data_IF_621241183152
#
_entry.id   IF_621241183152
#
_cell.length_a   1.000
_cell.length_b   1.000
_cell.length_c   1.000
_cell.angle_alpha   90.00
_cell.angle_beta   90.00
_cell.angle_gamma   90.00
#
_symmetry.space_group_name_H-M   'P 1'
#
loop_
_entity.id
_entity.type
_entity.pdbx_description
1 polymer ?
#
# COMPACT_ATOMS: atom_id res chain seq x y z
N UNK A 1 94.76 -15.13 7.60
CA UNK A 1 94.63 -13.88 8.24
C UNK A 1 94.56 -12.55 7.68
N UNK A 2 94.13 -11.99 7.03
CA UNK A 2 94.21 -10.52 7.14
C UNK A 2 92.92 -10.00 7.06
N UNK A 3 91.50 -9.31 7.76
CA UNK A 3 90.48 -8.81 8.13
C UNK A 3 90.66 -7.52 7.34
N UNK A 4 89.72 -7.57 6.34
CA UNK A 4 89.57 -6.87 5.52
C UNK A 4 87.08 -6.41 6.13
N UNK A 5 87.32 -5.81 7.51
CA UNK A 5 86.50 -4.22 7.62
C UNK A 5 85.22 -4.40 6.75
N UNK A 6 84.40 -5.04 7.26
CA UNK A 6 82.68 -5.05 6.55
C UNK A 6 82.38 -3.46 7.19
N UNK A 7 82.60 -3.02 6.00
CA UNK A 7 81.80 -1.13 6.35
C UNK A 7 80.15 -1.50 6.19
N UNK A 8 79.61 -2.01 6.74
CA UNK A 8 78.03 -1.95 6.40
C UNK A 8 77.82 -0.31 6.36
N UNK A 9 77.51 0.09 5.48
CA UNK A 9 76.85 1.36 5.37
C UNK A 9 75.91 1.14 5.62
N UNK A 10 75.17 1.67 6.57
CA UNK A 10 73.68 1.71 6.79
C UNK A 10 72.73 2.66 5.82
N UNK A 11 72.22 2.38 4.81
CA UNK A 11 71.28 2.83 3.82
C UNK A 11 70.10 3.61 4.44
N UNK A 12 70.68 4.90 4.97
CA UNK A 12 69.28 5.75 5.10
C UNK A 12 68.52 5.78 4.48
N UNK A 13 67.35 5.39 4.66
CA UNK A 13 66.26 5.40 3.82
C UNK A 13 65.69 7.20 4.04
N UNK A 14 66.10 7.79 2.54
CA UNK A 14 66.04 9.03 2.45
C UNK A 14 64.55 9.11 2.71
N UNK A 15 63.77 10.16 3.57
CA UNK A 15 62.36 10.21 3.85
C UNK A 15 61.80 10.34 2.76
N UNK A 16 60.31 9.50 2.09
CA UNK A 16 59.81 9.84 0.96
C UNK A 16 59.35 10.93 0.31
N UNK A 17 60.16 10.78 -1.00
CA UNK A 17 59.79 12.19 -1.81
C UNK A 17 58.56 12.35 -1.87
N UNK A 18 57.73 13.29 -1.83
CA UNK A 18 56.62 13.75 -1.82
C UNK A 18 56.22 14.12 -3.38
N UNK A 19 55.64 13.21 -4.00
CA UNK A 19 55.24 12.78 -5.00
C UNK A 19 53.70 13.19 -5.66
N UNK A 20 53.45 13.91 -6.46
CA UNK A 20 52.11 14.75 -7.22
C UNK A 20 51.36 13.56 -6.86
N UNK A 21 50.22 13.68 -6.99
CA UNK A 21 48.78 12.40 -6.94
C UNK A 21 48.63 11.76 -8.36
N UNK A 22 49.51 12.14 -9.77
CA UNK A 22 49.43 11.95 -10.70
C UNK A 22 50.48 11.02 -11.16
N UNK A 23 51.55 10.88 -10.64
CA UNK A 23 53.18 10.09 -10.52
C UNK A 23 52.74 9.36 -11.47
N UNK A 24 53.57 8.31 -12.16
CA UNK A 24 53.43 7.49 -13.33
C UNK A 24 53.63 6.14 -12.32
N UNK A 25 54.26 6.07 -11.25
CA UNK A 25 54.85 5.50 -10.30
C UNK A 25 53.40 4.70 -9.34
N UNK A 26 52.62 5.52 -9.46
CA UNK A 26 51.60 5.62 -8.41
C UNK A 26 50.04 5.44 -9.22
N UNK A 27 50.06 4.87 -10.77
CA UNK A 27 49.23 4.65 -11.39
C UNK A 27 48.69 3.06 -11.31
N UNK A 28 49.67 1.87 -10.52
CA UNK A 28 48.93 0.74 -10.20
C UNK A 28 47.89 1.03 -9.07
N UNK A 29 48.43 1.65 -8.10
CA UNK A 29 47.66 2.06 -6.71
C UNK A 29 46.32 2.75 -7.43
N UNK A 30 46.54 4.35 -7.83
CA UNK A 30 45.15 4.37 -8.53
C UNK A 30 44.26 2.96 -9.14
N UNK A 31 44.81 2.52 -10.25
CA UNK A 31 44.08 1.71 -10.61
C UNK A 31 43.11 0.02 -9.70
N UNK A 32 44.17 0.08 -8.60
CA UNK A 32 43.92 -0.86 -7.39
C UNK A 32 42.48 -0.11 -6.89
N UNK A 33 42.73 1.22 -6.49
CA UNK A 33 41.75 2.05 -5.83
C UNK A 33 40.75 2.19 -6.72
N UNK A 34 40.66 2.53 -7.79
CA UNK A 34 39.71 3.06 -8.74
C UNK A 34 38.51 1.43 -8.75
N UNK A 35 39.36 0.01 -9.07
CA UNK A 35 38.32 -1.36 -8.76
C UNK A 35 38.09 -1.49 -7.96
N UNK A 36 38.57 -1.22 -6.70
CA UNK A 36 37.98 -1.12 -4.98
C UNK A 36 36.51 -0.11 -4.82
N UNK A 37 37.33 0.99 -5.60
CA UNK A 37 35.70 1.62 -5.29
C UNK A 37 34.81 1.68 -6.25
N UNK A 38 35.28 1.48 -7.66
CA UNK A 38 33.95 1.48 -8.60
C UNK A 38 33.15 -0.04 -8.42
N UNK A 39 33.66 -1.50 -7.54
CA UNK A 39 32.85 -2.71 -7.31
C UNK A 39 32.07 -1.85 -6.09
N UNK A 40 32.69 -1.49 -5.01
CA UNK A 40 31.55 -1.21 -4.34
C UNK A 40 30.23 -0.07 -4.52
N UNK A 41 30.80 0.82 -5.53
CA UNK A 41 29.31 1.57 -5.88
C UNK A 41 28.46 1.02 -6.93
N UNK A 42 29.05 0.12 -7.52
CA UNK A 42 28.29 -1.35 -8.73
C UNK A 42 27.91 -2.10 -7.92
N UNK A 43 27.93 -2.46 -6.79
CA UNK A 43 27.45 -3.34 -5.47
C UNK A 43 26.22 -2.43 -5.32
N UNK A 44 26.09 -1.41 -4.65
CA UNK A 44 25.19 -0.60 -4.52
C UNK A 44 24.28 0.18 -5.55
N UNK A 45 24.82 0.45 -6.66
CA UNK A 45 23.73 0.52 -7.62
C UNK A 45 23.37 -1.18 -7.90
N UNK A 46 23.57 -1.67 -8.24
CA UNK A 46 22.89 -3.38 -7.90
C UNK A 46 22.29 -3.25 -7.01
N UNK A 47 21.95 -2.91 -5.95
CA UNK A 47 21.42 -3.16 -4.63
C UNK A 47 20.12 -2.59 -4.75
N UNK A 48 20.52 -0.94 -5.24
CA UNK A 48 19.43 0.28 -5.43
C UNK A 48 18.46 -0.45 -6.76
N UNK A 49 18.96 -0.33 -7.55
CA UNK A 49 18.46 -1.32 -8.88
C UNK A 49 17.26 -2.36 -8.37
N UNK A 50 17.90 -3.47 -8.23
CA UNK A 50 16.81 -4.82 -7.44
C UNK A 50 16.41 -4.52 -6.61
N UNK A 51 16.41 -3.29 -5.54
CA UNK A 51 15.31 -3.09 -4.65
C UNK A 51 14.00 -2.08 -5.66
N UNK A 52 14.06 -1.00 -6.23
CA UNK A 52 13.29 -0.29 -7.08
C UNK A 52 12.94 -1.27 -7.99
N UNK A 53 13.37 -2.15 -8.76
CA UNK A 53 13.03 -3.23 -9.44
C UNK A 53 11.87 -4.35 -8.83
N UNK A 54 12.07 -4.24 -7.61
CA UNK A 54 10.91 -5.17 -6.67
C UNK A 54 9.91 -4.45 -6.56
N UNK A 55 9.97 -2.79 -5.79
CA UNK A 55 9.17 -2.30 -5.44
C UNK A 55 7.70 -2.11 -6.43
N UNK A 56 8.57 -1.88 -8.06
CA UNK A 56 7.41 -1.89 -8.68
C UNK A 56 7.08 -3.09 -9.35
N UNK A 57 7.90 -4.29 -9.35
CA UNK A 57 7.68 -5.84 -9.21
C UNK A 57 6.00 -6.11 -8.95
N UNK A 58 5.98 -5.58 -7.01
CA UNK A 58 4.80 -5.64 -6.49
C UNK A 58 4.05 -4.82 -6.65
N UNK A 59 3.98 -3.35 -7.48
CA UNK A 59 2.71 -2.42 -7.76
C UNK A 59 1.98 -3.22 -8.70
N UNK A 60 2.80 -3.81 -9.88
CA UNK A 60 1.94 -4.06 -11.36
C UNK A 60 0.87 -4.97 -10.91
N UNK A 61 0.31 -5.55 -10.12
CA UNK A 61 -0.80 -6.61 -9.83
C UNK A 61 -1.58 -5.82 -9.29
N UNK A 62 -1.38 -4.83 -8.19
CA UNK A 62 -2.69 -4.20 -7.28
C UNK A 62 -3.83 -3.58 -8.14
N UNK A 63 -3.14 -2.77 -9.25
CA UNK A 63 -4.67 -2.40 -10.09
C UNK A 63 -5.36 -3.84 -10.78
N UNK A 64 -5.07 -5.10 -11.17
CA UNK A 64 -5.53 -6.39 -11.42
C UNK A 64 -6.25 -6.70 -10.05
N UNK A 65 -5.92 -6.02 -8.72
CA UNK A 65 -6.43 -7.49 -7.55
C UNK A 65 -7.62 -6.12 -6.99
N UNK A 66 -7.88 -5.06 -7.63
CA UNK A 66 -8.68 -4.10 -6.77
C UNK A 66 -10.09 -4.72 -6.72
N UNK A 67 -10.60 -5.47 -7.60
CA UNK A 67 -11.65 -6.25 -7.82
C UNK A 67 -11.92 -7.13 -6.70
N UNK A 68 -11.20 -7.54 -6.32
CA UNK A 68 -10.91 -9.34 -5.51
C UNK A 68 -11.17 -8.36 -3.79
N UNK A 69 -10.94 -6.90 -3.99
CA UNK A 69 -11.14 -6.05 -2.51
C UNK A 69 -13.17 -5.78 -2.44
N UNK A 70 -13.12 -7.01 -2.13
CA UNK A 70 -15.33 -7.20 -2.19
C UNK A 70 -15.73 -6.02 -1.37
N UNK A 71 -16.85 -5.15 -1.55
CA UNK A 71 -17.47 -4.06 -0.61
C UNK A 71 -18.77 -4.64 -0.99
N UNK A 72 -19.25 -5.12 0.68
CA UNK A 72 -20.29 -5.11 0.71
C UNK A 72 -21.25 -4.15 0.55
N UNK A 73 -22.83 -4.17 0.09
CA UNK A 73 -23.66 -3.52 -0.20
C UNK A 73 -25.25 -3.93 0.49
N UNK A 74 -25.57 -3.86 1.47
CA UNK A 74 -26.86 -4.49 2.24
C UNK A 74 -27.80 -3.63 2.63
N UNK A 75 -28.60 -3.39 1.91
CA UNK A 75 -29.96 -2.67 2.25
C UNK A 75 -31.07 -3.08 3.37
N UNK A 76 -31.18 -2.35 4.60
CA UNK A 76 -32.10 -2.97 5.52
C UNK A 76 -33.11 -1.97 5.63
N UNK A 77 -33.00 -0.88 5.03
CA UNK A 77 -34.71 0.10 4.80
C UNK A 77 -36.00 -0.75 4.50
N UNK A 78 -36.66 -0.20 4.99
CA UNK A 78 -37.95 -1.06 5.03
C UNK A 78 -38.03 -2.46 5.35
N UNK A 79 -37.03 -3.60 5.37
CA UNK A 79 -37.29 -4.78 5.40
C UNK A 79 -36.49 -5.06 6.83
N UNK A 80 -36.91 -4.57 8.12
CA UNK A 80 -36.69 -4.89 9.53
C UNK A 80 -37.71 -4.16 10.53
N UNK A 81 -38.46 -5.27 11.39
CA UNK A 81 -39.02 -4.11 12.27
C UNK A 81 -38.28 -3.39 12.98
N UNK A 82 -39.13 -1.89 13.33
CA UNK A 82 -40.55 -1.91 13.12
C UNK A 82 -40.90 -1.03 11.87
N UNK A 83 -40.01 -1.19 10.70
CA UNK A 83 -39.82 -0.71 9.49
C UNK A 83 -40.96 -0.96 8.69
N UNK A 84 -40.83 -2.32 8.51
CA UNK A 84 -42.29 -2.61 7.96
C UNK A 84 -43.78 -2.29 8.31
N UNK A 85 -44.02 -1.42 9.52
CA UNK A 85 -44.95 -0.56 9.66
C UNK A 85 -45.56 0.65 9.42
N UNK A 86 -44.63 1.41 9.15
CA UNK A 86 -44.51 2.70 8.38
C UNK A 86 -44.70 3.55 7.28
N UNK A 87 -46.13 3.80 7.29
CA UNK A 87 -46.60 4.25 5.53
C UNK A 87 -45.96 4.83 4.65
N UNK A 88 -44.44 5.17 4.91
CA UNK A 88 -43.23 5.68 4.44
C UNK A 88 -42.65 4.26 3.13
N UNK A 89 -42.74 5.00 2.05
CA UNK A 89 -42.22 3.98 0.93
C UNK A 89 -40.53 4.15 1.19
N UNK A 90 -39.78 3.21 1.06
CA UNK A 90 -38.08 3.39 1.31
C UNK A 90 -37.95 4.01 0.50
N UNK A 91 -37.17 4.83 0.35
CA UNK A 91 -36.04 5.90 -0.58
C UNK A 91 -34.34 5.82 -0.94
N UNK A 92 -34.13 5.58 0.33
CA UNK A 92 -32.62 5.42 0.92
C UNK A 92 -32.14 4.27 0.78
N UNK A 93 -32.43 3.18 1.01
CA UNK A 93 -32.11 1.79 0.31
C UNK A 93 -31.85 1.47 -0.83
N UNK A 94 -32.89 1.78 -1.81
CA UNK A 94 -32.84 1.55 -3.24
C UNK A 94 -32.17 2.44 -3.87
N UNK A 95 -31.85 4.09 -3.53
CA UNK A 95 -30.74 4.76 -4.07
C UNK A 95 -29.53 4.34 -3.49
N UNK A 96 -29.16 3.60 -2.49
CA UNK A 96 -27.43 3.11 -2.64
C UNK A 96 -27.35 2.24 -3.29
N UNK A 97 -28.30 0.86 -3.38
CA UNK A 97 -28.40 -0.19 -3.85
C UNK A 97 -28.13 -0.11 -5.43
N UNK A 98 -29.15 1.04 -6.03
CA UNK A 98 -29.20 2.00 -7.66
C UNK A 98 -27.52 2.29 -7.79
N UNK A 99 -27.00 3.15 -7.02
CA UNK A 99 -25.67 3.63 -7.23
C UNK A 99 -24.85 2.69 -6.70
N UNK A 100 -24.64 1.49 -6.04
CA UNK A 100 -23.75 -0.03 -6.19
C UNK A 100 -23.67 -0.36 -7.27
N UNK A 101 -24.97 -0.76 -8.12
CA UNK A 101 -24.96 -1.32 -8.96
C UNK A 101 -24.66 -0.67 -10.57
N UNK A 102 -24.65 1.17 -10.69
CA UNK A 102 -24.18 1.52 -11.72
C UNK A 102 -22.07 1.38 -11.35
N UNK A 103 -22.27 1.61 -10.34
CA UNK A 103 -20.09 1.28 -10.01
C UNK A 103 -20.19 0.04 -10.63
N UNK A 104 -20.90 -0.79 -10.26
CA UNK A 104 -20.61 -2.37 -10.66
C UNK A 104 -20.67 -2.84 -12.11
N UNK A 105 -21.09 -2.21 -12.93
CA UNK A 105 -21.43 -1.97 -14.05
C UNK A 105 -21.02 -1.33 -14.78
N UNK A 106 -20.02 -0.20 -14.48
CA UNK A 106 -18.89 0.89 -14.48
C UNK A 106 -18.07 -0.12 -15.24
N UNK A 107 -17.26 0.00 -16.43
CA UNK A 107 -16.04 -0.72 -16.59
C UNK A 107 -14.65 0.10 -16.56
N UNK A 108 -14.83 1.25 -15.19
CA UNK A 108 -13.76 1.83 -14.55
C UNK A 108 -13.06 0.37 -13.16
N UNK A 109 -11.96 0.90 -13.20
CA UNK A 109 -10.96 0.00 -12.49
C UNK A 109 -11.55 0.59 -10.59
N UNK A 110 -12.76 -0.19 -10.23
CA UNK A 110 -13.48 0.09 -9.38
C UNK A 110 -13.34 -1.40 -8.28
N UNK A 111 -13.40 -0.89 -7.39
CA UNK A 111 -13.04 -2.14 -6.14
C UNK A 111 -14.29 -2.59 -6.59
N UNK A 112 -14.37 -4.09 -6.04
CA UNK A 112 -15.31 -5.24 -6.35
C UNK A 112 -16.60 -4.79 -5.30
N UNK A 113 -17.71 -4.70 -6.13
CA UNK A 113 -18.80 -4.15 -5.07
C UNK A 113 -19.79 -5.19 -5.42
N UNK A 114 -20.29 -6.13 -4.19
CA UNK A 114 -21.23 -6.87 -4.54
C UNK A 114 -22.86 -6.65 -3.11
N UNK A 115 -23.73 -6.66 -4.37
CA UNK A 115 -25.07 -6.17 -3.42
C UNK A 115 -25.46 -7.78 -2.70
N UNK A 116 -25.52 -7.49 -1.58
CA UNK A 116 -25.91 -8.53 -0.56
C UNK A 116 -27.33 -8.58 -0.33
N UNK A 117 -28.30 -9.32 0.21
CA UNK A 117 -29.50 -9.28 0.79
C UNK A 117 -29.92 -9.60 2.17
N UNK A 118 -30.10 -8.62 3.04
CA UNK A 118 -30.83 -8.81 4.81
C UNK A 118 -30.88 -10.24 4.96
N UNK A 119 -31.52 -11.10 3.96
CA UNK A 119 -32.06 -12.68 4.68
C UNK A 119 -30.49 -13.25 4.62
N UNK A 120 -29.32 -13.09 3.79
CA UNK A 120 -28.30 -13.47 4.41
C UNK A 120 -27.45 -13.36 5.38
N UNK A 121 -27.79 -12.36 6.51
CA UNK A 121 -27.93 -11.72 7.32
C UNK A 121 -28.48 -12.24 8.54
N UNK A 122 -30.16 -12.84 8.09
CA UNK A 122 -31.05 -13.18 9.36
C UNK A 122 -31.28 -12.05 9.88
N UNK A 123 -31.75 -11.02 8.76
CA UNK A 123 -31.61 -9.32 9.26
C UNK A 123 -31.48 -8.68 10.23
N UNK A 124 -30.26 -9.16 10.58
CA UNK A 124 -29.13 -8.71 11.75
C UNK A 124 -27.73 -7.85 11.31
N UNK A 125 -27.85 -5.72 11.24
CA UNK A 125 -26.43 -5.58 10.68
C UNK A 125 -25.25 -5.86 11.52
N UNK A 126 -25.50 -6.73 12.68
CA UNK A 126 -24.28 -6.84 13.57
C UNK A 126 -23.85 -8.31 13.14
N UNK A 127 -24.29 -8.59 12.33
CA UNK A 127 -23.73 -10.26 11.23
C UNK A 127 -23.08 -9.78 9.86
N UNK A 128 -23.63 -8.38 9.44
CA UNK A 128 -22.88 -8.07 8.89
C UNK A 128 -21.07 -7.75 9.02
N UNK A 129 -21.60 -6.57 9.97
CA UNK A 129 -20.10 -6.20 10.92
C UNK A 129 -19.03 -7.77 11.12
N UNK A 130 -19.68 -9.17 11.59
CA UNK A 130 -18.87 -9.89 11.91
C UNK A 130 -18.71 -10.67 10.50
N UNK A 131 -19.09 -10.73 9.31
CA UNK A 131 -18.42 -10.81 8.39
C UNK A 131 -16.93 -10.00 7.62
N UNK A 132 -17.64 -9.04 7.59
CA UNK A 132 -16.15 -8.03 7.56
C UNK A 132 -15.18 -8.26 8.49
N UNK A 133 -15.36 -8.70 10.17
CA UNK A 133 -13.95 -8.94 10.98
C UNK A 133 -13.80 -10.24 10.20
N UNK A 134 -14.47 -11.29 9.82
CA UNK A 134 -13.96 -12.92 9.68
C UNK A 134 -13.85 -12.65 8.22
N UNK A 135 -12.99 -11.43 7.53
CA UNK A 135 -12.44 -11.15 6.51
C UNK A 135 -13.44 -11.96 4.82
N UNK A 136 -14.38 -11.60 5.06
CA UNK A 136 -15.66 -12.53 4.27
C UNK A 136 -15.56 -11.15 2.97
N UNK A 137 -15.49 -9.93 3.65
CA UNK A 137 -15.55 -8.60 2.83
C UNK A 137 -14.52 -7.63 3.16
N UNK A 138 -13.81 -6.71 2.25
CA UNK A 138 -13.26 -5.72 2.93
C UNK A 138 -13.58 -4.65 3.64
N UNK A 139 -14.96 -3.99 3.18
CA UNK A 139 -15.53 -2.96 3.65
C UNK A 139 -16.80 -3.57 3.40
N UNK A 140 -17.99 -3.02 4.01
CA UNK A 140 -19.60 -3.12 4.14
C UNK A 140 -20.05 -1.67 4.04
N UNK A 141 -21.08 -1.18 3.47
CA UNK A 141 -21.90 -0.37 3.60
C UNK A 141 -23.48 -1.16 3.70
N UNK A 142 -23.87 -0.58 4.81
CA UNK A 142 -24.72 -0.65 5.53
C UNK A 142 -25.70 0.35 5.99
N UNK A 143 -26.83 -0.19 5.25
CA UNK A 143 -28.35 0.83 5.23
C UNK A 143 -29.00 0.64 6.44
N UNK A 144 -29.13 1.63 7.40
CA UNK A 144 -29.59 0.93 8.69
C UNK A 144 -31.32 0.90 8.26
N UNK A 145 -31.97 0.23 9.02
CA UNK A 145 -33.11 0.08 9.22
C UNK A 145 -33.89 1.43 9.30
N UNK A 146 -35.14 1.82 8.39
CA UNK A 146 -36.03 2.93 8.70
C UNK A 146 -34.93 4.14 8.32
N UNK A 147 -33.86 3.99 7.67
CA UNK A 147 -33.22 5.06 7.38
C UNK A 147 -33.56 6.23 6.48
N UNK A 148 -34.80 5.50 5.48
CA UNK A 148 -35.90 6.58 4.76
C UNK A 148 -36.36 7.97 6.13
N UNK A 149 -37.07 6.61 7.22
CA UNK A 149 -37.76 7.91 8.17
C UNK A 149 -37.01 8.03 8.86
N UNK A 150 -35.81 8.28 9.40
CA UNK A 150 -35.06 9.19 9.44
C UNK A 150 -34.65 10.03 8.97
N UNK A 151 -34.30 10.49 7.72
CA UNK A 151 -34.36 11.57 6.68
C UNK A 151 -35.60 12.46 6.34
N UNK A 152 -36.72 11.75 6.28
CA UNK A 152 -37.83 12.54 6.40
C UNK A 152 -37.60 13.42 7.41
N UNK A 153 -37.59 12.66 8.56
CA UNK A 153 -38.13 13.26 9.79
C UNK A 153 -36.62 14.04 10.12
N UNK A 154 -35.60 14.36 9.82
CA UNK A 154 -34.43 15.39 9.46
C UNK A 154 -34.90 16.32 8.77
N UNK A 155 -35.33 15.93 7.74
CA UNK A 155 -35.72 17.26 6.78
C UNK A 155 -37.12 17.82 7.16
N UNK A 156 -38.38 17.55 7.89
CA UNK A 156 -39.39 18.23 8.33
C UNK A 156 -39.52 18.38 9.95
N UNK A 157 -38.81 17.88 10.47
CA UNK A 157 -38.34 18.94 11.75
C UNK A 157 -37.10 19.66 11.87
N UNK A 158 -36.35 19.83 10.86
CA UNK A 158 -35.10 20.50 10.95
C UNK A 158 -34.06 20.50 12.22
N UNK A 159 -32.48 20.66 11.79
CA UNK A 159 -31.97 20.52 13.11
C UNK A 159 -32.20 21.54 13.95
N UNK A 160 -33.32 21.04 14.97
CA UNK A 160 -33.61 21.67 16.19
C UNK A 160 -33.09 20.93 17.28
N UNK A 161 -31.35 21.18 17.21
CA UNK A 161 -30.77 20.58 18.41
C UNK A 161 -30.69 22.17 19.59
N UNK A 162 -31.43 21.55 20.56
CA UNK A 162 -30.79 22.66 21.22
C UNK A 162 -29.15 23.17 21.71
#
# INVERSE_FOLDING_TARGET
>A
MSEKTDTVEAAKEAPPVGVSFFDPALKAVRRRVFILWSRTVLMLCVFILAALSLFWASQFRVEKNYPALTIWVVDFDGQVEPSTNRSQTPIVGPAVVETAQHIINSSDISMGYTIKSPADFHYDPVAVRQGVYDEHAYAAIVVNPNATAVLYDAVTSGNTAP
#
